data_IF_046579603009
#
_entry.id   IF_046579603009
#
_cell.length_a   1.000
_cell.length_b   1.000
_cell.length_c   1.000
_cell.angle_alpha   90.00
_cell.angle_beta   90.00
_cell.angle_gamma   90.00
#
_symmetry.space_group_name_H-M   'P 1'
#
loop_
_entity.id
_entity.type
_entity.pdbx_description
1 polymer ?
#
# COMPACT_ATOMS: atom_id res chain seq x y z
N UNK A 1 1.07 13.55 -25.39
CA UNK A 1 1.65 12.15 -25.29
C UNK A 1 1.03 11.82 -23.94
N UNK A 2 0.46 10.81 -23.27
CA UNK A 2 -0.45 10.50 -21.90
C UNK A 2 0.75 10.54 -21.19
N UNK A 3 0.74 10.99 -19.97
CA UNK A 3 1.95 10.71 -18.93
C UNK A 3 1.15 11.90 -17.81
N UNK A 4 1.83 10.60 -16.33
CA UNK A 4 1.16 11.47 -14.84
C UNK A 4 2.34 10.86 -14.16
N UNK A 5 1.86 11.23 -12.85
CA UNK A 5 2.67 10.76 -11.78
C UNK A 5 1.50 10.49 -10.76
N UNK A 6 1.52 9.99 -9.30
CA UNK A 6 1.31 9.85 -8.47
C UNK A 6 2.15 10.22 -7.16
N UNK A 7 0.73 10.52 -6.02
CA UNK A 7 1.75 10.49 -4.79
C UNK A 7 0.44 10.71 -3.27
N UNK A 8 0.60 9.58 -2.55
CA UNK A 8 1.79 8.95 -2.54
C UNK A 8 2.05 7.66 -3.61
N UNK A 9 3.20 7.01 -4.07
CA UNK A 9 2.84 5.68 -4.77
C UNK A 9 3.11 4.54 -3.47
N UNK A 10 3.65 4.63 -2.38
CA UNK A 10 2.79 3.83 -1.32
C UNK A 10 1.98 4.50 -0.34
N UNK A 11 0.72 3.75 0.26
CA UNK A 11 -0.42 4.66 0.82
C UNK A 11 0.04 3.66 2.16
N UNK A 12 -0.64 4.07 3.41
CA UNK A 12 -1.20 3.27 4.32
C UNK A 12 -2.22 3.83 4.77
N UNK A 13 -3.43 5.02 4.01
CA UNK A 13 -5.03 5.49 4.18
C UNK A 13 -5.73 4.77 3.15
N UNK A 14 -4.92 4.48 2.38
CA UNK A 14 -5.36 4.15 0.51
C UNK A 14 -5.67 5.76 -0.54
N UNK A 15 -5.69 6.86 0.68
CA UNK A 15 -5.57 8.17 -0.42
C UNK A 15 -4.42 8.18 -1.37
N UNK A 16 -4.36 8.36 -2.64
CA UNK A 16 -3.28 8.87 -3.81
C UNK A 16 -4.27 10.03 -4.41
N UNK A 17 -3.12 10.55 -4.46
CA UNK A 17 -3.26 12.16 -5.36
C UNK A 17 -3.35 11.78 -6.97
N UNK A 18 -3.30 12.30 -8.32
CA UNK A 18 -3.15 11.70 -9.32
C UNK A 18 -2.88 13.03 -9.83
N UNK A 19 -1.66 13.33 -10.39
CA UNK A 19 -1.08 14.44 -11.85
C UNK A 19 -1.12 14.52 -12.81
N UNK A 20 -2.32 15.05 -13.86
CA UNK A 20 -1.85 14.80 -15.44
C UNK A 20 -0.59 15.72 -15.68
N UNK A 21 0.40 15.09 -16.29
CA UNK A 21 1.36 15.59 -17.02
C UNK A 21 1.62 15.41 -18.55
N UNK A 22 0.42 15.28 -19.28
CA UNK A 22 0.21 14.69 -20.48
C UNK A 22 0.49 16.54 -21.43
N UNK A 23 1.47 16.03 -22.64
CA UNK A 23 1.76 16.81 -23.58
C UNK A 23 0.26 16.71 -24.74
N UNK A 24 0.40 18.05 -25.55
CA UNK A 24 0.08 18.08 -26.43
C UNK A 24 -1.61 18.38 -26.35
N UNK A 25 -2.03 19.26 -25.36
CA UNK A 25 -3.10 20.21 -25.22
C UNK A 25 -4.60 19.30 -25.07
N UNK A 26 -4.55 17.62 -24.04
CA UNK A 26 -5.36 17.00 -23.91
C UNK A 26 -7.12 17.82 -24.04
N UNK A 27 -7.62 17.21 -24.20
CA UNK A 27 -9.46 17.77 -23.92
C UNK A 27 -10.23 16.91 -23.12
N UNK A 28 -9.70 15.18 -23.10
CA UNK A 28 -10.41 14.56 -21.97
C UNK A 28 -9.26 13.97 -21.19
N UNK A 29 -10.11 12.71 -20.50
CA UNK A 29 -9.11 11.81 -19.35
C UNK A 29 -9.68 11.12 -19.51
N UNK A 30 -9.71 9.85 -19.13
CA UNK A 30 -9.61 8.33 -18.56
C UNK A 30 -8.99 7.69 -17.26
N UNK A 31 -9.15 7.66 -16.25
CA UNK A 31 -8.17 7.16 -15.63
C UNK A 31 -8.83 5.66 -15.30
N UNK A 32 -7.73 4.30 -15.19
CA UNK A 32 -8.46 3.00 -14.86
C UNK A 32 -7.10 3.30 -13.52
N UNK A 33 -7.74 3.07 -12.12
CA UNK A 33 -6.91 2.79 -10.86
C UNK A 33 -6.57 1.82 -10.66
N UNK A 34 -7.17 0.41 -11.50
CA UNK A 34 -6.33 -1.05 -11.34
C UNK A 34 -7.39 -1.53 -10.02
N UNK A 35 -8.04 -1.29 -9.30
CA UNK A 35 -9.37 -1.62 -8.50
C UNK A 35 -10.70 -1.74 -8.76
N UNK A 36 -10.65 -1.52 -10.01
CA UNK A 36 -12.36 -1.05 -10.48
C UNK A 36 -12.69 0.09 -10.34
N UNK A 37 -11.96 1.28 -9.86
CA UNK A 37 -12.22 2.69 -9.53
C UNK A 37 -12.08 3.47 -10.99
N UNK A 38 -12.92 4.48 -11.71
CA UNK A 38 -12.32 5.49 -12.75
C UNK A 38 -12.70 6.35 -12.23
N UNK A 39 -12.06 7.60 -13.23
CA UNK A 39 -12.23 9.13 -13.48
C UNK A 39 -12.08 9.83 -14.63
N UNK A 40 -12.53 10.92 -14.54
CA UNK A 40 -12.68 11.44 -15.73
C UNK A 40 -12.25 12.89 -15.48
N UNK A 41 -11.61 13.74 -14.18
CA UNK A 41 -10.82 14.51 -13.96
C UNK A 41 -9.87 14.55 -14.53
N UNK A 42 -9.32 16.00 -14.57
CA UNK A 42 -7.91 15.75 -14.99
C UNK A 42 -7.08 15.32 -14.01
N UNK A 43 -6.99 15.77 -12.84
CA UNK A 43 -5.74 15.48 -11.73
C UNK A 43 -6.58 14.84 -10.53
N UNK A 44 -7.22 13.12 -10.58
CA UNK A 44 -7.91 13.34 -9.56
C UNK A 44 -7.09 12.77 -8.00
N UNK A 45 -8.11 12.69 -6.68
CA UNK A 45 -7.70 11.91 -5.67
C UNK A 45 -8.46 10.69 -6.16
N UNK A 46 -7.86 9.73 -6.01
CA UNK A 46 -8.32 8.34 -5.41
C UNK A 46 -8.32 7.62 -4.27
N UNK A 47 -9.16 7.16 -3.50
CA UNK A 47 -9.18 6.02 -2.48
C UNK A 47 -9.36 4.39 -2.82
N UNK A 48 -8.26 4.11 -2.20
CA UNK A 48 -8.15 2.26 -2.40
C UNK A 48 -8.87 1.79 -1.38
N UNK A 49 -9.76 1.27 -1.70
CA UNK A 49 -10.59 0.76 -0.21
C UNK A 49 -9.48 -0.73 0.25
N UNK A 50 -8.86 -1.67 -0.64
CA UNK A 50 -8.57 -2.63 0.19
C UNK A 50 -6.66 -2.19 -0.46
N UNK A 51 -5.87 -3.70 0.40
CA UNK A 51 -4.73 -3.71 0.14
C UNK A 51 -4.27 -4.34 -1.52
N UNK A 52 -3.21 -4.19 -1.72
CA UNK A 52 -2.86 -4.64 -2.88
C UNK A 52 -1.98 -4.01 -3.59
N UNK A 53 -1.20 -4.31 -4.84
CA UNK A 53 -0.35 -3.62 -5.87
C UNK A 53 -1.35 -3.28 -7.33
N UNK A 54 -1.55 -1.89 -7.40
CA UNK A 54 -2.29 -1.58 -8.64
C UNK A 54 -1.75 -1.50 -9.64
N UNK A 55 -1.89 -1.49 -11.21
CA UNK A 55 -1.66 -1.12 -11.81
C UNK A 55 -2.64 -0.01 -12.32
N UNK A 56 -1.85 1.21 -12.76
CA UNK A 56 -2.88 2.50 -13.11
C UNK A 56 -2.06 3.08 -14.65
N UNK A 57 -3.75 3.09 -15.49
CA UNK A 57 -3.80 3.44 -16.75
C UNK A 57 -4.37 4.79 -17.23
N UNK A 58 -3.95 6.04 -17.69
CA UNK A 58 -4.66 7.01 -18.43
C UNK A 58 -4.62 7.14 -19.98
N UNK A 59 -6.04 7.20 -20.06
CA UNK A 59 -6.10 7.66 -21.59
C UNK A 59 -6.42 8.98 -21.37
N UNK A 60 -5.54 9.95 -22.35
CA UNK A 60 -5.67 11.43 -23.16
C UNK A 60 -6.73 11.35 -23.85
N UNK A 61 -7.33 12.22 -24.89
CA UNK A 61 -7.95 12.24 -26.14
C UNK A 61 -7.73 13.89 -26.45
N UNK A 62 -7.79 14.44 -27.45
CA UNK A 62 -7.96 15.90 -28.26
C UNK A 62 -8.01 15.31 -29.44
N UNK A 63 -8.68 16.64 -30.38
CA UNK A 63 -8.80 16.54 -31.63
C UNK A 63 -8.22 15.55 -32.67
N UNK A 64 -7.38 15.35 -32.54
CA UNK A 64 -6.53 14.79 -33.55
C UNK A 64 -6.03 13.09 -33.18
N UNK A 65 -6.42 12.57 -31.92
CA UNK A 65 -6.46 11.28 -31.38
C UNK A 65 -6.42 10.99 -29.67
N UNK A 66 -6.16 10.00 -29.54
CA UNK A 66 -5.76 9.83 -28.07
C UNK A 66 -4.82 8.53 -28.43
N UNK A 67 -3.67 9.09 -26.72
CA UNK A 67 -3.03 8.06 -25.83
C UNK A 67 -3.04 7.50 -25.05
N UNK A 68 -2.22 6.58 -24.20
CA UNK A 68 -2.65 5.73 -23.48
C UNK A 68 -1.23 5.93 -22.80
N UNK A 69 -1.01 5.81 -21.28
CA UNK A 69 -0.25 6.07 -20.38
C UNK A 69 -0.67 4.37 -19.02
N UNK A 70 0.30 3.29 -19.48
CA UNK A 70 0.18 2.48 -18.24
C UNK A 70 1.16 2.37 -17.78
N UNK A 71 1.19 2.62 -16.13
CA UNK A 71 2.43 2.47 -15.10
C UNK A 71 2.13 1.06 -14.79
N UNK A 72 2.63 0.20 -14.81
CA UNK A 72 2.44 -1.43 -14.04
C UNK A 72 3.14 -1.55 -12.30
N UNK A 73 2.33 -2.01 -11.59
CA UNK A 73 2.63 -2.13 -10.24
C UNK A 73 2.79 -0.67 -9.07
N UNK A 74 2.26 0.05 -10.02
CA UNK A 74 2.58 1.51 -9.70
C UNK A 74 2.52 2.40 -8.24
N UNK A 75 0.58 1.79 -7.71
CA UNK A 75 0.79 1.93 -6.16
C UNK A 75 0.75 0.60 -5.48
N UNK A 76 0.94 0.85 -4.06
CA UNK A 76 1.16 0.04 -3.72
C UNK A 76 0.05 -0.06 -1.66
N UNK A 77 -0.75 -0.59 -1.93
CA UNK A 77 -1.01 -0.62 -0.53
C UNK A 77 -1.06 -1.99 0.02
N UNK A 78 -0.05 -1.93 1.27
CA UNK A 78 0.24 -2.99 1.83
C UNK A 78 -0.83 -3.37 3.03
N UNK A 79 -0.52 -4.05 3.54
CA UNK A 79 -1.03 -5.20 4.45
C UNK A 79 -0.88 -4.11 5.90
N UNK A 80 -1.93 -4.21 7.02
CA UNK A 80 -1.64 -3.50 7.81
C UNK A 80 -0.77 -3.19 9.08
N UNK A 81 -0.06 -4.54 8.83
CA UNK A 81 1.17 -4.81 10.06
C UNK A 81 2.47 -4.39 9.30
N UNK A 82 2.53 -3.79 7.59
CA UNK A 82 3.61 -2.87 7.10
C UNK A 82 3.40 -1.41 7.45
N UNK A 83 2.44 -0.95 7.34
CA UNK A 83 2.04 0.63 7.86
C UNK A 83 2.15 0.62 9.19
N UNK A 84 2.00 -0.41 10.17
CA UNK A 84 2.42 0.23 11.40
C UNK A 84 4.00 0.41 11.64
N UNK A 85 4.78 -0.62 11.15
CA UNK A 85 6.34 -0.35 10.83
C UNK A 85 6.80 0.51 10.50
N UNK A 86 6.16 1.55 9.16
CA UNK A 86 6.41 2.10 8.88
C UNK A 86 6.29 3.76 9.38
N UNK A 87 5.50 4.00 10.10
CA UNK A 87 5.18 4.75 11.26
C UNK A 87 5.72 4.94 12.43
N UNK A 88 6.47 3.91 12.98
CA UNK A 88 7.17 3.71 14.04
C UNK A 88 8.60 4.16 13.92
N UNK A 89 9.24 5.21 14.26
CA UNK A 89 10.97 4.85 14.45
C UNK A 89 11.02 3.69 15.38
N UNK A 90 11.97 2.88 14.34
CA UNK A 90 12.32 1.67 15.23
C UNK A 90 13.01 1.86 16.64
N UNK A 91 12.22 1.55 17.01
CA UNK A 91 11.87 0.65 18.39
C UNK A 91 11.72 -0.84 18.67
N UNK A 92 12.07 -1.78 18.08
CA UNK A 92 12.76 -3.51 18.01
C UNK A 92 13.66 -3.46 17.16
N UNK A 93 14.72 -3.15 17.07
CA UNK A 93 16.19 -4.13 16.41
C UNK A 93 15.80 -5.26 18.11
N UNK A 94 14.93 -6.10 18.20
CA UNK A 94 14.42 -6.97 18.80
C UNK A 94 12.86 -7.93 18.92
N UNK A 95 12.84 -7.75 17.54
CA UNK A 95 12.05 -8.81 17.09
C UNK A 95 12.86 -10.27 17.30
N UNK A 96 12.61 -10.78 18.64
CA UNK A 96 13.02 -12.12 18.66
C UNK A 96 12.10 -13.13 18.18
N UNK A 97 12.33 -13.50 17.17
CA UNK A 97 11.99 -14.87 16.40
C UNK A 97 12.06 -16.25 16.65
N UNK A 98 11.47 -16.39 18.02
CA UNK A 98 11.30 -17.31 18.68
C UNK A 98 9.96 -17.71 19.28
N UNK A 99 8.78 -18.33 18.25
CA UNK A 99 7.99 -19.02 19.08
C UNK A 99 8.97 -20.52 18.80
N UNK A 100 9.85 -20.66 20.11
CA UNK A 100 10.44 -22.32 20.91
C UNK A 100 9.77 -22.02 21.96
N UNK A 101 9.07 -23.25 22.31
CA UNK A 101 8.58 -23.41 23.47
C UNK A 101 9.44 -23.33 24.60
N UNK A 102 9.09 -22.92 25.83
CA UNK A 102 8.00 -23.53 26.81
C UNK A 102 7.73 -22.24 27.66
N UNK A 103 6.52 -22.64 28.20
CA UNK A 103 5.56 -21.90 29.27
C UNK A 103 5.92 -22.13 30.35
N UNK A 104 7.76 -21.33 31.20
CA UNK A 104 7.37 -20.93 32.39
C UNK A 104 6.46 -20.69 33.02
N UNK A 105 5.35 -21.46 33.05
CA UNK A 105 4.71 -21.65 34.31
C UNK A 105 5.17 -20.36 35.92
N UNK A 106 4.24 -19.55 35.89
CA UNK A 106 4.74 -18.34 36.91
C UNK A 106 4.19 -18.78 37.98
N UNK A 107 4.56 -20.30 38.70
CA UNK A 107 4.56 -20.47 40.20
C UNK A 107 3.24 -19.92 41.07
N UNK A 108 2.24 -20.13 40.61
CA UNK A 108 1.73 -20.17 41.60
C UNK A 108 1.16 -20.86 42.72
N UNK A 109 0.20 -20.77 44.00
CA UNK A 109 0.28 -20.88 45.27
C UNK A 109 0.38 -22.36 45.84
N UNK A 110 0.48 -23.35 44.66
CA UNK A 110 0.52 -24.94 44.81
C UNK A 110 1.29 -25.43 44.64
N UNK A 111 2.67 -24.97 45.78
CA UNK A 111 4.15 -25.84 45.49
C UNK A 111 3.87 -27.84 45.62
N UNK A 112 4.06 -28.00 44.19
CA UNK A 112 4.10 -29.88 44.77
C UNK A 112 5.18 -29.97 43.83
N UNK A 113 6.43 -29.42 43.72
CA UNK A 113 8.00 -30.08 43.34
C UNK A 113 8.75 -30.43 44.32
N UNK A 114 8.51 -32.16 44.01
CA UNK A 114 9.39 -32.91 44.92
C UNK A 114 11.04 -32.71 44.15
N UNK A 115 12.21 -32.63 44.69
CA UNK A 115 13.35 -32.74 43.96
C UNK A 115 13.73 -33.39 43.71
N UNK A 116 14.16 -33.86 42.80
CA UNK A 116 15.09 -34.56 41.58
C UNK A 116 16.63 -34.96 41.99
N UNK A 117 16.61 -36.56 42.15
CA UNK A 117 18.20 -36.52 42.69
C UNK A 117 19.29 -36.17 41.17
N UNK A 118 20.28 -35.47 41.61
CA UNK A 118 21.20 -35.67 40.53
C UNK A 118 22.37 -34.73 41.41
#
# INVERSE_FOLDING_TARGET
LADFEAVPTTTCTGEVQFTDLSTQQPTSWSWDFGDGGTSTDQSPIHLYQQQGIYTVSLTVANANGQDVEVRSNYITYPEPWVCDTVLMPTVQAGGSLACFGVLTDDGGPNADHSPGAG
#
